data_IF_444154954356
#
_entry.id   IF_444154954356
#
_cell.length_a   1.000
_cell.length_b   1.000
_cell.length_c   1.000
_cell.angle_alpha   90.00
_cell.angle_beta   90.00
_cell.angle_gamma   90.00
#
_symmetry.space_group_name_H-M   'P 1'
#
loop_
_entity.id
_entity.type
_entity.pdbx_description
1 polymer ?
#
# COMPACT_ATOMS: atom_id res chain seq x y z
N UNK A 1 7.30 -38.86 50.75
CA UNK A 1 6.56 -37.65 50.07
C UNK A 1 7.75 -36.63 50.26
N UNK A 2 7.50 -36.06 48.98
CA UNK A 2 7.25 -34.35 48.93
C UNK A 2 8.45 -34.45 47.89
N UNK A 3 7.49 -34.60 46.23
CA UNK A 3 7.84 -33.41 45.09
C UNK A 3 9.35 -33.57 44.45
N UNK A 4 8.91 -33.81 43.19
CA UNK A 4 9.72 -33.29 42.09
C UNK A 4 8.44 -32.83 41.55
N UNK A 5 9.25 -31.76 41.71
CA UNK A 5 8.62 -30.57 40.77
C UNK A 5 10.01 -29.91 40.13
N UNK A 6 10.24 -30.86 38.70
CA UNK A 6 11.36 -30.34 38.58
C UNK A 6 10.75 -29.06 37.37
N UNK A 7 11.54 -28.16 37.88
CA UNK A 7 10.49 -27.00 37.17
C UNK A 7 10.90 -27.62 35.00
N UNK A 8 9.56 -27.88 35.10
CA UNK A 8 9.52 -27.61 33.54
C UNK A 8 10.60 -26.27 32.72
N UNK A 9 11.23 -26.81 32.18
CA UNK A 9 11.74 -25.89 31.22
C UNK A 9 10.24 -25.53 30.27
N UNK A 10 9.78 -24.82 30.35
CA UNK A 10 9.12 -23.87 29.89
C UNK A 10 9.64 -22.81 28.45
N UNK A 11 9.53 -23.66 27.38
CA UNK A 11 10.09 -23.10 26.29
C UNK A 11 9.70 -21.86 26.29
N UNK A 12 10.05 -20.84 26.73
CA UNK A 12 10.20 -19.58 26.45
C UNK A 12 9.64 -18.90 24.91
N UNK A 13 8.03 -19.32 24.86
CA UNK A 13 7.36 -18.68 23.61
C UNK A 13 8.40 -17.60 22.98
N UNK A 14 9.02 -18.38 21.74
CA UNK A 14 10.04 -17.39 20.91
C UNK A 14 8.67 -17.09 20.25
N UNK A 15 7.63 -16.26 20.55
CA UNK A 15 6.75 -14.94 19.88
C UNK A 15 7.67 -14.57 18.67
N UNK A 16 7.48 -15.18 17.30
CA UNK A 16 8.72 -14.99 16.06
C UNK A 16 8.34 -14.19 16.04
N UNK A 17 9.53 -12.84 16.82
CA UNK A 17 9.15 -11.17 16.46
C UNK A 17 9.86 -10.92 14.34
N UNK A 18 8.85 -11.49 13.72
CA UNK A 18 8.63 -11.48 12.33
C UNK A 18 7.99 -10.35 12.42
N UNK A 19 7.99 -9.53 11.66
CA UNK A 19 7.10 -8.03 11.17
C UNK A 19 6.05 -7.87 10.88
N UNK A 20 5.34 -7.66 11.45
CA UNK A 20 3.91 -7.86 10.51
C UNK A 20 3.92 -6.80 9.51
N UNK A 21 4.91 -5.77 9.19
CA UNK A 21 4.73 -5.17 8.43
C UNK A 21 5.84 -5.56 7.04
N UNK A 22 5.61 -5.66 5.90
CA UNK A 22 6.29 -5.87 5.18
C UNK A 22 6.92 -4.62 3.61
N UNK A 23 7.94 -4.39 4.23
CA UNK A 23 7.99 -2.60 3.90
C UNK A 23 8.47 -3.21 2.30
N UNK A 24 9.33 -3.37 1.66
CA UNK A 24 9.50 -3.87 0.13
C UNK A 24 8.07 -3.63 -0.62
N UNK A 25 7.37 -4.71 -0.15
CA UNK A 25 5.50 -4.11 -1.25
C UNK A 25 5.69 -2.66 -0.80
N UNK A 26 5.15 -1.70 0.17
CA UNK A 26 5.39 -0.75 0.66
C UNK A 26 5.90 0.47 -0.33
N UNK A 27 7.50 0.48 -0.27
CA UNK A 27 8.12 0.96 -0.87
C UNK A 27 7.80 0.87 -2.61
N UNK A 28 7.56 -0.23 -3.10
CA UNK A 28 7.56 -0.85 -4.17
C UNK A 28 6.52 -0.25 -4.76
N UNK A 29 4.90 -0.16 -3.96
CA UNK A 29 3.69 0.68 -4.57
C UNK A 29 3.79 1.98 -4.15
N UNK A 30 4.85 2.53 -3.57
CA UNK A 30 5.01 4.21 -3.01
C UNK A 30 5.95 4.87 -4.30
N UNK A 31 6.77 3.74 -4.94
CA UNK A 31 7.62 4.23 -5.99
C UNK A 31 6.38 4.41 -7.49
N UNK A 32 5.64 3.05 -7.69
CA UNK A 32 4.80 2.91 -8.88
C UNK A 32 3.78 4.19 -8.66
N UNK A 33 3.09 4.81 -7.58
CA UNK A 33 2.68 5.85 -7.47
C UNK A 33 2.93 7.26 -7.87
N UNK A 34 4.28 7.27 -7.19
CA UNK A 34 4.94 8.73 -7.18
C UNK A 34 5.27 8.20 -9.14
N UNK A 35 5.72 7.78 -9.34
CA UNK A 35 6.37 7.47 -10.97
C UNK A 35 5.00 7.84 -11.80
N UNK A 36 4.05 6.94 -11.73
CA UNK A 36 2.37 7.53 -12.95
C UNK A 36 1.75 8.92 -12.02
N UNK A 37 2.07 9.70 -10.77
CA UNK A 37 1.94 10.90 -10.63
C UNK A 37 2.68 11.78 -11.85
N UNK A 38 3.85 11.59 -11.65
CA UNK A 38 4.83 12.41 -12.62
C UNK A 38 4.21 12.45 -14.04
N UNK A 39 4.30 11.03 -14.44
CA UNK A 39 3.39 10.73 -16.00
C UNK A 39 2.26 12.08 -16.28
N UNK A 40 1.44 11.14 -15.49
CA UNK A 40 -0.09 12.16 -15.19
C UNK A 40 0.25 13.72 -15.43
N UNK A 41 1.22 14.23 -14.05
CA UNK A 41 1.14 15.74 -14.13
C UNK A 41 1.79 16.13 -15.66
N UNK A 42 2.85 15.07 -16.10
CA UNK A 42 3.65 16.05 -17.56
C UNK A 42 2.26 15.57 -19.02
N UNK A 43 1.55 15.21 -18.79
CA UNK A 43 0.30 15.03 -19.53
C UNK A 43 -0.71 15.76 -19.22
N UNK A 44 -1.11 15.83 -18.10
CA UNK A 44 -1.59 17.38 -17.74
C UNK A 44 -1.27 18.54 -18.29
N UNK A 45 0.04 19.00 -17.99
CA UNK A 45 0.53 19.61 -18.30
C UNK A 45 0.33 20.02 -20.30
N UNK A 46 0.32 19.30 -20.63
CA UNK A 46 0.66 19.33 -22.22
C UNK A 46 -1.20 19.47 -22.92
N UNK A 47 -2.02 18.82 -21.94
CA UNK A 47 -3.12 19.05 -21.80
C UNK A 47 -3.85 20.28 -21.62
N UNK A 48 -3.40 20.97 -21.20
CA UNK A 48 -3.98 22.18 -20.31
C UNK A 48 -3.09 23.36 -21.14
N UNK A 49 -2.03 22.97 -21.79
CA UNK A 49 -1.70 23.87 -22.76
C UNK A 49 -1.82 23.73 -23.98
N UNK A 50 -2.23 22.51 -24.58
CA UNK A 50 -3.10 23.03 -25.95
C UNK A 50 -5.02 23.40 -26.12
N UNK A 51 -5.75 23.44 -24.37
CA UNK A 51 -6.72 23.91 -24.40
C UNK A 51 -6.83 25.86 -23.99
N UNK A 52 -5.51 26.27 -23.72
CA UNK A 52 -5.08 27.51 -24.34
C UNK A 52 -4.50 28.57 -24.98
N UNK A 53 -5.59 29.26 -25.55
CA UNK A 53 -4.99 29.61 -27.10
C UNK A 53 -4.48 31.13 -26.35
N UNK A 54 -3.16 31.02 -26.98
CA UNK A 54 -2.12 32.39 -26.87
C UNK A 54 -2.70 33.81 -27.19
N UNK A 55 -3.59 33.75 -27.69
CA UNK A 55 -4.44 35.49 -28.61
C UNK A 55 -5.29 35.37 -27.43
N UNK A 56 -5.70 34.90 -26.34
CA UNK A 56 -7.34 35.37 -26.06
C UNK A 56 -7.30 35.24 -23.78
N UNK A 57 -8.22 35.63 -23.36
CA UNK A 57 -7.94 35.82 -22.42
C UNK A 57 -8.43 34.62 -21.82
N UNK A 58 -7.72 33.81 -21.16
CA UNK A 58 -8.19 32.37 -20.49
C UNK A 58 -9.03 33.24 -19.34
N UNK A 59 -10.02 32.05 -19.03
CA UNK A 59 -10.90 32.34 -17.55
C UNK A 59 -9.95 31.66 -16.70
N UNK A 60 -9.74 32.61 -15.58
CA UNK A 60 -9.17 31.98 -14.67
C UNK A 60 -10.00 31.13 -13.83
N UNK A 61 -11.40 30.86 -13.58
CA UNK A 61 -12.06 29.94 -13.11
C UNK A 61 -12.08 28.71 -13.89
N UNK A 62 -12.21 28.70 -15.19
CA UNK A 62 -12.01 27.35 -16.01
C UNK A 62 -10.63 27.20 -15.61
N UNK A 63 -9.84 27.64 -15.74
CA UNK A 63 -8.25 27.00 -15.48
C UNK A 63 -8.12 26.14 -14.18
N UNK A 64 -8.66 27.32 -13.29
CA UNK A 64 -8.39 26.30 -11.37
C UNK A 64 -9.37 25.10 -11.75
N UNK A 65 -10.70 25.10 -12.06
CA UNK A 65 -11.80 24.20 -11.83
C UNK A 65 -10.95 22.87 -12.74
N UNK A 66 -10.64 23.04 -13.79
CA UNK A 66 -10.05 22.14 -15.04
C UNK A 66 -8.74 21.52 -14.60
N UNK A 67 -8.06 22.30 -13.40
CA UNK A 67 -6.53 21.55 -13.19
C UNK A 67 -7.13 21.22 -11.36
N UNK A 68 -7.94 21.63 -10.79
CA UNK A 68 -8.58 20.88 -9.46
C UNK A 68 -9.41 19.38 -10.18
N UNK A 69 -9.95 19.27 -11.08
CA UNK A 69 -10.81 17.85 -11.36
C UNK A 69 -9.51 16.89 -11.95
N UNK A 70 -8.51 17.83 -12.84
CA UNK A 70 -6.64 16.72 -13.07
C UNK A 70 -6.37 16.52 -12.38
N UNK A 71 -6.17 17.28 -11.14
CA UNK A 71 -5.45 16.75 -9.56
C UNK A 71 -6.35 15.48 -9.05
N UNK A 72 -7.94 15.33 -9.04
CA UNK A 72 -9.00 14.41 -8.53
C UNK A 72 -8.11 12.89 -9.23
N UNK A 73 -7.85 13.34 -10.45
CA UNK A 73 -7.62 11.89 -11.17
C UNK A 73 -6.74 11.16 -11.15
N UNK A 74 -5.38 12.28 -11.17
CA UNK A 74 -4.49 11.98 -10.85
C UNK A 74 -3.72 11.31 -9.56
N UNK A 75 -4.89 12.11 -8.45
CA UNK A 75 -4.90 10.65 -7.02
C UNK A 75 -5.50 9.73 -7.13
N UNK A 76 -6.94 9.83 -7.38
CA UNK A 76 -7.13 8.20 -7.68
C UNK A 76 -6.50 7.25 -8.36
N UNK A 77 -5.79 7.64 -9.71
CA UNK A 77 -4.82 7.03 -10.29
C UNK A 77 -3.95 5.93 -9.84
N UNK A 78 -3.10 7.43 -9.39
CA UNK A 78 -2.02 6.88 -8.84
C UNK A 78 -2.17 6.19 -7.70
N UNK A 79 -3.23 6.66 -6.57
CA UNK A 79 -3.32 5.72 -5.49
C UNK A 79 -3.85 4.47 -5.08
N UNK A 80 -4.95 4.10 -6.59
CA UNK A 80 -5.20 3.01 -6.87
C UNK A 80 -4.18 1.70 -7.57
N UNK A 81 -3.13 2.64 -8.31
CA UNK A 81 -2.03 1.82 -8.84
C UNK A 81 -0.66 1.36 -7.16
N UNK A 82 -0.76 2.17 -7.12
CA UNK A 82 0.34 2.46 -5.77
C UNK A 82 0.01 1.12 -4.90
N UNK A 83 -1.61 1.46 -4.11
CA UNK A 83 -1.66 0.48 -3.32
C UNK A 83 -1.84 -0.83 -3.87
N UNK A 84 -2.49 -1.23 -5.27
CA UNK A 84 -2.79 -2.28 -5.94
C UNK A 84 -1.34 -3.18 -5.94
N UNK A 85 -0.33 -2.98 -6.45
CA UNK A 85 1.25 -3.17 -6.57
C UNK A 85 1.83 -3.30 -5.06
N UNK A 86 1.64 -2.48 -3.70
CA UNK A 86 2.14 -2.59 -2.28
C UNK A 86 0.59 -4.30 -2.02
N UNK A 87 -0.57 -4.25 -2.46
CA UNK A 87 -1.40 -5.28 -1.77
C UNK A 87 -1.09 -6.53 -2.90
N UNK A 88 -0.77 -6.53 -4.02
CA UNK A 88 -0.19 -7.96 -4.70
C UNK A 88 1.44 -8.45 -4.31
N UNK A 89 2.23 -7.54 -3.64
CA UNK A 89 3.69 -7.96 -3.33
C UNK A 89 3.28 -8.33 -2.15
N UNK A 90 2.53 -8.27 -1.68
CA UNK A 90 2.50 -8.61 0.25
C UNK A 90 2.33 -10.24 0.74
N UNK A 91 3.20 -10.32 1.12
CA UNK A 91 3.99 -11.87 1.40
C UNK A 91 2.54 -12.69 1.78
N UNK A 92 2.34 -13.63 1.39
CA UNK A 92 0.79 -14.44 1.76
C UNK A 92 1.63 -15.41 3.43
N UNK A 93 0.81 -15.07 4.78
CA UNK A 93 1.05 -15.22 5.98
C UNK A 93 0.30 -17.35 5.61
N UNK A 94 1.07 -18.12 4.74
CA UNK A 94 0.23 -19.09 5.35
C UNK A 94 0.19 -20.30 6.19
N UNK A 95 1.31 -19.91 7.32
CA UNK A 95 1.83 -20.86 8.32
C UNK A 95 1.42 -20.56 9.77
N UNK A 96 0.39 -19.62 9.82
CA UNK A 96 -0.13 -19.66 11.01
C UNK A 96 -0.93 -20.94 12.58
N UNK A 97 -1.84 -21.57 11.56
CA UNK A 97 -2.40 -22.66 12.26
C UNK A 97 -2.97 -23.79 12.04
N UNK A 98 -1.90 -24.57 11.27
CA UNK A 98 -1.77 -25.82 11.16
C UNK A 98 -1.56 -27.11 12.44
N UNK A 99 -0.82 -26.45 13.32
CA UNK A 99 -0.88 -27.12 15.04
C UNK A 99 -2.19 -27.19 15.76
N UNK A 100 -2.63 -25.88 15.68
CA UNK A 100 -3.83 -25.62 16.42
C UNK A 100 -5.32 -26.36 16.15
N UNK A 101 -5.17 -27.06 14.87
CA UNK A 101 -6.80 -27.30 14.60
C UNK A 101 -5.87 -29.10 15.07
N UNK A 102 -5.05 -29.80 14.96
CA UNK A 102 -4.77 -30.84 15.32
C UNK A 102 -4.97 -31.31 16.83
N UNK A 103 -5.01 -30.10 17.58
CA UNK A 103 -5.22 -30.09 19.31
C UNK A 103 -6.29 -30.05 19.91
N UNK A 104 -7.26 -29.41 19.05
CA UNK A 104 -8.63 -29.29 19.03
C UNK A 104 -9.90 -30.41 18.79
N UNK A 105 -8.95 -30.95 17.77
CA UNK A 105 -10.03 -32.24 17.06
C UNK A 105 -9.55 -33.45 17.42
N UNK A 106 -8.65 -33.64 18.81
CA UNK A 106 -8.06 -34.30 19.50
C UNK A 106 -8.75 -34.34 20.90
N UNK A 107 -9.86 -33.87 20.94
CA UNK A 107 -10.81 -33.63 22.65
C UNK A 107 -12.06 -35.00 22.27
#
# INVERSE_FOLDING_TARGET
MTNAFSAVDEPAAIETASSAVSWGPIVAGAFAAATLTVILMLVGSGLGLTMMSPWGSASVTTFAVSTAIWLVIVQWLSSALGGYIAGRLRTKWVNVHTDEVYFRDTA
#
